data_IF_147954916412
#
_entry.id   IF_147954916412
#
_cell.length_a   1.000
_cell.length_b   1.000
_cell.length_c   1.000
_cell.angle_alpha   90.00
_cell.angle_beta   90.00
_cell.angle_gamma   90.00
#
_symmetry.space_group_name_H-M   'P 1'
#
loop_
_entity.id
_entity.type
_entity.pdbx_description
1 polymer ?
#
# COMPACT_ATOMS: atom_id res chain seq x y z
N UNK A 1 -2.05 61.13 2.03
CA UNK A 1 -1.68 61.04 0.25
C UNK A 1 -2.59 59.64 0.55
N UNK A 2 -4.05 59.86 0.30
CA UNK A 2 -4.98 59.65 -0.78
C UNK A 2 -4.86 58.48 -1.82
N UNK A 3 -5.35 57.63 -1.33
CA UNK A 3 -6.87 56.98 -1.60
C UNK A 3 -6.58 56.28 -2.83
N UNK A 4 -7.35 55.07 -3.46
CA UNK A 4 -9.00 54.95 -3.71
C UNK A 4 -9.34 53.63 -4.00
N UNK A 5 -10.19 53.48 -3.43
CA UNK A 5 -11.48 52.34 -3.41
C UNK A 5 -12.27 52.71 -4.55
N UNK A 6 -12.39 51.72 -5.64
CA UNK A 6 -13.74 51.64 -5.82
C UNK A 6 -14.57 49.83 -5.80
N UNK A 7 -15.78 50.25 -4.99
CA UNK A 7 -16.75 49.08 -5.56
C UNK A 7 -18.05 49.31 -6.20
N UNK A 8 -18.68 49.02 -7.07
CA UNK A 8 -20.29 49.28 -7.23
C UNK A 8 -20.79 47.51 -6.72
N UNK A 9 -21.83 47.92 -5.60
CA UNK A 9 -22.63 47.16 -5.85
C UNK A 9 -24.07 47.10 -6.59
N UNK A 10 -24.78 45.87 -6.71
CA UNK A 10 -26.51 45.62 -6.39
C UNK A 10 -26.84 44.55 -6.78
N UNK A 11 -27.46 43.92 -6.43
CA UNK A 11 -28.97 44.10 -5.75
C UNK A 11 -29.74 43.40 -6.02
N UNK A 12 -30.55 42.19 -4.59
CA UNK A 12 -32.20 41.98 -4.81
C UNK A 12 -32.64 40.84 -5.93
N UNK A 13 -33.55 39.63 -4.96
CA UNK A 13 -34.64 38.90 -6.01
C UNK A 13 -34.57 37.75 -5.40
N UNK A 14 -35.73 37.87 -4.02
CA UNK A 14 -35.65 36.01 -3.35
C UNK A 14 -37.22 35.99 -4.12
N UNK A 15 -37.16 35.08 -4.98
CA UNK A 15 -38.63 34.50 -5.09
C UNK A 15 -38.77 33.07 -5.13
N UNK A 16 -39.32 32.28 -4.22
CA UNK A 16 -39.91 30.78 -3.81
C UNK A 16 -40.59 30.63 -5.59
N UNK A 17 -40.41 29.96 -6.09
CA UNK A 17 -41.35 28.63 -7.02
C UNK A 17 -40.94 27.45 -7.43
N UNK A 18 -41.40 26.58 -6.58
CA UNK A 18 -41.34 25.48 -6.86
C UNK A 18 -42.17 24.71 -8.28
N UNK A 19 -41.07 23.93 -8.99
CA UNK A 19 -41.96 23.51 -10.15
C UNK A 19 -40.92 22.36 -10.47
N UNK A 20 -41.07 20.94 -11.10
CA UNK A 20 -40.43 19.84 -10.75
C UNK A 20 -40.14 19.45 -12.02
N UNK A 21 -38.85 18.53 -11.91
CA UNK A 21 -38.73 17.55 -12.87
C UNK A 21 -37.54 17.50 -14.18
N UNK A 22 -36.72 16.72 -13.75
CA UNK A 22 -36.01 16.17 -14.73
C UNK A 22 -34.28 16.43 -15.10
N UNK A 23 -33.58 15.85 -14.52
CA UNK A 23 -31.98 16.24 -15.04
C UNK A 23 -30.91 15.83 -13.96
N UNK A 24 -31.14 14.70 -13.24
CA UNK A 24 -29.64 14.59 -12.43
C UNK A 24 -28.73 13.97 -12.99
N UNK A 25 -27.30 15.02 -13.04
CA UNK A 25 -26.15 14.82 -13.03
C UNK A 25 -25.02 14.65 -12.43
N UNK A 26 -25.20 13.36 -11.24
CA UNK A 26 -23.96 13.78 -10.31
C UNK A 26 -23.18 12.67 -11.02
N UNK A 27 -21.78 12.55 -11.43
CA UNK A 27 -21.12 12.40 -11.60
C UNK A 27 -20.26 11.59 -10.20
N UNK A 28 -20.36 10.31 -10.13
CA UNK A 28 -19.65 9.78 -9.03
C UNK A 28 -18.66 9.02 -9.49
N UNK A 29 -17.74 9.29 -10.05
CA UNK A 29 -16.38 8.43 -10.34
C UNK A 29 -15.85 7.39 -9.35
N UNK A 30 -17.18 6.39 -9.62
CA UNK A 30 -16.33 5.15 -8.82
C UNK A 30 -15.32 4.33 -8.76
N UNK A 31 -14.70 4.55 -8.20
CA UNK A 31 -13.50 3.52 -7.89
C UNK A 31 -13.86 2.28 -8.34
N UNK A 32 -13.54 1.98 -9.53
CA UNK A 32 -13.58 0.06 -10.12
C UNK A 32 -13.15 -0.90 -8.68
N UNK A 33 -14.16 -1.51 -7.83
CA UNK A 33 -13.47 -2.82 -7.47
C UNK A 33 -12.49 -3.81 -8.25
N UNK A 34 -11.72 -4.42 -7.99
CA UNK A 34 -11.37 -5.45 -9.08
C UNK A 34 -11.98 -6.75 -8.97
N UNK A 35 -12.20 -7.05 -10.28
CA UNK A 35 -13.61 -7.98 -10.56
C UNK A 35 -13.42 -9.04 -9.06
N UNK A 36 -14.33 -8.82 -8.81
CA UNK A 36 -14.95 -10.00 -7.38
C UNK A 36 -15.04 -11.40 -8.23
N UNK A 37 -14.18 -12.10 -7.33
CA UNK A 37 -14.66 -13.52 -7.42
C UNK A 37 -16.42 -13.94 -7.35
N UNK A 38 -16.66 -14.05 -8.52
CA UNK A 38 -17.80 -14.42 -9.05
C UNK A 38 -18.70 -15.77 -7.68
N UNK A 39 -19.34 -15.12 -6.81
CA UNK A 39 -20.25 -16.03 -5.67
C UNK A 39 -20.64 -16.88 -6.46
N UNK A 40 -20.20 -18.34 -5.48
CA UNK A 40 -20.63 -19.70 -5.83
C UNK A 40 -21.94 -19.65 -5.78
N UNK A 41 -22.79 -20.30 -7.21
CA UNK A 41 -24.31 -20.12 -7.81
C UNK A 41 -24.85 -20.98 -6.22
N UNK A 42 -25.95 -20.33 -5.52
CA UNK A 42 -26.89 -20.83 -5.31
C UNK A 42 -27.13 -21.74 -5.92
N UNK A 43 -27.42 -22.99 -4.95
CA UNK A 43 -28.38 -24.80 -5.82
C UNK A 43 -29.57 -24.10 -5.66
N UNK A 44 -29.93 -24.40 -6.97
CA UNK A 44 -31.58 -23.85 -7.35
C UNK A 44 -32.44 -24.41 -6.99
N UNK A 45 -33.29 -24.17 -5.63
CA UNK A 45 -34.60 -24.43 -5.03
C UNK A 45 -35.15 -25.72 -6.12
N UNK A 46 -35.66 -27.06 -5.74
CA UNK A 46 -36.46 -27.61 -5.91
C UNK A 46 -37.88 -27.27 -6.28
N UNK A 47 -38.49 -27.64 -7.63
CA UNK A 47 -39.60 -27.42 -7.88
C UNK A 47 -40.65 -27.73 -6.54
N UNK A 48 -42.21 -27.02 -6.54
CA UNK A 48 -43.17 -27.22 -5.83
C UNK A 48 -43.88 -27.93 -6.68
N UNK A 49 -44.48 -29.70 -6.39
CA UNK A 49 -45.32 -30.40 -7.13
C UNK A 49 -46.86 -29.29 -7.38
N UNK A 50 -47.09 -29.72 -8.63
CA UNK A 50 -48.34 -28.41 -8.84
C UNK A 50 -49.72 -29.75 -7.92
N UNK A 51 -50.25 -28.49 -7.28
CA UNK A 51 -51.45 -29.12 -6.72
C UNK A 51 -52.83 -29.59 -7.88
N UNK A 52 -53.49 -30.85 -7.07
CA UNK A 52 -54.59 -31.52 -8.08
C UNK A 52 -55.80 -30.58 -8.86
N UNK A 53 -56.13 -30.57 -10.03
CA UNK A 53 -57.45 -29.79 -10.14
C UNK A 53 -58.41 -29.85 -9.55
N UNK A 54 -59.49 -28.97 -8.92
CA UNK A 54 -60.83 -29.13 -8.14
C UNK A 54 -61.76 -29.42 -9.12
N UNK A 55 -62.94 -30.26 -8.63
CA UNK A 55 -63.77 -31.12 -9.05
C UNK A 55 -64.76 -30.06 -9.11
N UNK A 56 -65.50 -30.03 -10.49
CA UNK A 56 -66.13 -29.07 -11.09
C UNK A 56 -67.47 -29.48 -10.74
N UNK A 57 -68.45 -28.26 -9.79
CA UNK A 57 -69.83 -28.10 -9.54
C UNK A 57 -70.65 -28.19 -10.60
N UNK A 58 -71.86 -29.14 -10.51
CA UNK A 58 -72.86 -29.45 -11.42
C UNK A 58 -73.77 -28.63 -11.30
N UNK A 59 -73.85 -27.86 -12.39
CA UNK A 59 -75.00 -26.55 -12.75
C UNK A 59 -76.48 -27.53 -12.87
N UNK A 60 -77.54 -26.96 -12.14
CA UNK A 60 -78.55 -27.55 -12.29
C UNK A 60 -80.06 -26.36 -11.13
N UNK A 61 -80.20 -25.41 -11.65
CA UNK A 61 -81.73 -24.66 -11.23
C UNK A 61 -82.64 -25.36 -10.26
N UNK A 62 -83.25 -24.73 -9.51
CA UNK A 62 -84.91 -24.33 -9.90
C UNK A 62 -85.45 -23.56 -8.65
N UNK A 63 -86.24 -23.15 -9.14
CA UNK A 63 -87.62 -22.25 -8.27
C UNK A 63 -88.31 -23.47 -7.38
N UNK A 64 -89.23 -23.25 -6.93
CA UNK A 64 -90.17 -23.84 -5.78
C UNK A 64 -90.68 -25.23 -7.21
N UNK A 65 -90.42 -26.51 -7.17
CA UNK A 65 -91.76 -27.40 -6.59
C UNK A 65 -91.53 -28.16 -6.78
N UNK A 66 -91.82 -29.81 -5.72
CA UNK A 66 -92.37 -31.05 -5.52
C UNK A 66 -90.87 -31.86 -5.90
N UNK A 67 -90.48 -32.87 -4.95
CA UNK A 67 -90.28 -34.17 -4.66
C UNK A 67 -89.70 -34.66 -5.87
N UNK A 68 -88.59 -35.26 -6.27
CA UNK A 68 -87.52 -36.47 -6.95
C UNK A 68 -86.30 -36.44 -6.57
N UNK A 69 -85.91 -37.36 -5.86
CA UNK A 69 -84.86 -38.61 -6.09
C UNK A 69 -83.43 -38.25 -6.13
N UNK A 70 -82.48 -38.78 -5.48
CA UNK A 70 -81.20 -38.78 -5.15
C UNK A 70 -80.26 -38.24 -6.30
N UNK A 71 -79.37 -37.03 -6.32
CA UNK A 71 -77.94 -36.85 -7.10
C UNK A 71 -76.80 -37.35 -6.57
N UNK A 72 -76.65 -38.43 -7.14
CA UNK A 72 -74.48 -39.17 -7.53
C UNK A 72 -73.66 -38.12 -6.95
N UNK A 73 -73.21 -38.39 -5.78
CA UNK A 73 -71.55 -38.24 -5.57
C UNK A 73 -70.81 -37.79 -6.25
N UNK A 74 -70.24 -36.72 -6.18
CA UNK A 74 -69.09 -36.14 -7.23
C UNK A 74 -68.00 -37.09 -6.86
N UNK A 75 -67.04 -38.16 -7.68
CA UNK A 75 -65.78 -38.18 -7.58
C UNK A 75 -64.50 -37.61 -7.26
N UNK A 76 -64.12 -37.91 -5.88
CA UNK A 76 -63.18 -37.17 -5.70
C UNK A 76 -61.74 -37.08 -6.32
N UNK A 77 -61.08 -36.09 -6.30
CA UNK A 77 -59.59 -35.81 -7.64
C UNK A 77 -58.78 -36.48 -6.71
N UNK A 78 -57.94 -36.75 -8.08
CA UNK A 78 -56.45 -37.54 -7.71
C UNK A 78 -55.05 -36.91 -6.40
N UNK A 79 -54.76 -36.97 -5.68
CA UNK A 79 -53.28 -36.55 -5.27
C UNK A 79 -52.11 -35.95 -5.75
N UNK A 80 -51.46 -34.85 -5.66
CA UNK A 80 -50.67 -34.43 -6.35
C UNK A 80 -49.38 -35.66 -5.66
N UNK A 81 -48.53 -35.69 -7.11
CA UNK A 81 -47.02 -36.21 -6.50
C UNK A 81 -46.04 -35.06 -5.66
N UNK A 82 -45.56 -35.45 -4.64
CA UNK A 82 -44.69 -35.13 -3.70
C UNK A 82 -43.03 -34.71 -5.01
N UNK A 83 -42.65 -33.54 -4.44
CA UNK A 83 -41.53 -33.04 -4.77
C UNK A 83 -40.44 -33.82 -4.40
N UNK A 84 -39.16 -33.95 -5.06
CA UNK A 84 -38.05 -34.28 -4.38
C UNK A 84 -37.29 -33.18 -3.96
N UNK A 85 -36.44 -33.77 -2.94
CA UNK A 85 -35.75 -32.80 -1.95
C UNK A 85 -34.78 -32.39 -2.50
N UNK A 86 -33.96 -30.84 -2.39
CA UNK A 86 -32.76 -30.49 -3.26
C UNK A 86 -31.74 -30.91 -2.00
N UNK A 87 -30.12 -31.44 -2.81
CA UNK A 87 -29.16 -31.77 -1.93
C UNK A 87 -28.19 -30.37 -1.74
N UNK A 88 -28.41 -29.92 -0.46
CA UNK A 88 -27.53 -29.09 0.16
C UNK A 88 -26.14 -29.03 -0.80
N UNK A 89 -25.74 -27.39 -1.02
CA UNK A 89 -24.76 -26.97 -1.66
C UNK A 89 -23.48 -27.17 -1.02
N UNK A 90 -22.13 -27.44 -1.29
CA UNK A 90 -21.14 -27.13 -0.59
C UNK A 90 -20.21 -25.91 -0.17
N UNK A 91 -20.24 -25.14 0.85
CA UNK A 91 -19.46 -24.23 1.39
C UNK A 91 -17.90 -23.93 0.46
N UNK A 92 -18.21 -22.86 -0.42
CA UNK A 92 -17.14 -22.23 -0.85
C UNK A 92 -16.06 -21.99 -0.02
N UNK A 93 -14.68 -22.56 -0.15
CA UNK A 93 -13.35 -21.77 0.28
C UNK A 93 -13.11 -20.76 -0.27
N UNK A 94 -13.00 -19.93 0.82
CA UNK A 94 -12.24 -18.05 0.81
C UNK A 94 -11.83 -18.07 -0.69
N UNK A 95 -12.01 -17.44 -1.51
CA UNK A 95 -11.23 -16.72 -2.54
C UNK A 95 -9.49 -16.25 -2.01
N UNK A 96 -9.33 -16.89 -3.10
CA UNK A 96 -7.70 -16.03 -3.17
C UNK A 96 -8.20 -14.61 -3.74
N UNK A 97 -7.47 -13.45 -3.77
CA UNK A 97 -7.31 -12.14 -4.10
C UNK A 97 -6.89 -12.78 -5.93
N UNK A 98 -7.76 -12.30 -6.56
CA UNK A 98 -7.91 -12.68 -8.11
C UNK A 98 -6.27 -11.77 -8.56
N UNK A 99 -5.47 -12.92 -9.13
CA UNK A 99 -4.29 -12.55 -9.71
C UNK A 99 -4.62 -11.20 -10.40
N UNK A 100 -3.85 -10.33 -10.30
CA UNK A 100 -3.70 -8.41 -11.57
C UNK A 100 -2.82 -9.13 -12.72
N UNK A 101 -2.59 -10.23 -13.47
CA UNK A 101 -2.13 -10.15 -14.34
C UNK A 101 -2.94 -9.98 -15.81
N UNK A 102 -1.82 -9.90 -16.61
CA UNK A 102 -2.62 -9.04 -18.04
C UNK A 102 -1.50 -9.90 -19.22
N UNK A 103 -1.59 -9.83 -20.58
CA UNK A 103 -0.92 -9.94 -21.48
C UNK A 103 -1.16 -8.99 -22.59
N UNK A 104 -2.42 -8.13 -22.35
CA UNK A 104 -2.80 -7.17 -23.24
C UNK A 104 -3.40 -6.24 -22.77
N UNK A 105 -3.44 -5.08 -22.91
CA UNK A 105 -4.36 -4.01 -22.31
C UNK A 105 -5.67 -4.07 -22.23
N UNK A 106 -6.42 -4.83 -23.26
CA UNK A 106 -8.06 -4.74 -23.23
C UNK A 106 -8.22 -6.19 -22.37
N UNK A 107 -7.79 -6.96 -21.30
CA UNK A 107 -8.05 -7.45 -20.16
C UNK A 107 -7.85 -6.72 -19.48
N UNK A 108 -7.69 -5.41 -19.06
CA UNK A 108 -7.14 -4.51 -17.90
C UNK A 108 -8.81 -3.40 -18.06
N UNK A 109 -9.34 -3.51 -17.14
CA UNK A 109 -10.40 -2.34 -16.97
C UNK A 109 -10.52 -0.79 -16.27
N UNK A 110 -11.33 0.28 -16.34
CA UNK A 110 -10.98 1.34 -15.73
C UNK A 110 -10.35 2.41 -16.04
N UNK A 111 -9.54 2.41 -17.20
CA UNK A 111 -8.30 3.11 -17.67
C UNK A 111 -6.99 3.13 -17.51
N UNK A 112 -7.08 1.65 -16.74
CA UNK A 112 -5.57 0.44 -16.68
C UNK A 112 -5.07 0.25 -18.20
N UNK A 113 -3.66 0.34 -18.38
CA UNK A 113 -2.89 -0.03 -19.42
C UNK A 113 -2.45 -1.73 -18.84
N UNK A 114 -1.93 -2.59 -19.62
CA UNK A 114 -1.48 -3.52 -19.52
C UNK A 114 0.26 -3.63 -19.46
N UNK A 115 0.79 -3.53 -18.24
CA UNK A 115 2.53 -2.85 -18.07
C UNK A 115 3.18 -3.80 -17.29
N UNK A 116 4.48 -4.57 -17.51
CA UNK A 116 4.68 -5.59 -17.00
C UNK A 116 4.25 -6.38 -16.56
N UNK A 117 3.18 -7.05 -17.42
CA UNK A 117 2.63 -8.14 -16.97
C UNK A 117 1.21 -8.14 -16.05
N UNK A 118 0.99 -6.65 -15.66
CA UNK A 118 -0.15 -6.32 -14.90
C UNK A 118 -0.97 -5.22 -15.13
N UNK A 119 -1.90 -5.22 -14.90
CA UNK A 119 -3.24 -4.17 -14.97
C UNK A 119 -2.94 -2.79 -13.65
N UNK A 120 -2.06 -1.95 -14.88
CA UNK A 120 -2.05 -0.57 -13.99
C UNK A 120 -2.14 0.68 -14.20
N UNK A 121 -3.35 1.09 -13.27
CA UNK A 121 -4.16 2.50 -14.00
C UNK A 121 -3.14 3.49 -14.53
N UNK A 122 -3.06 4.19 -15.62
CA UNK A 122 -2.19 5.06 -16.23
C UNK A 122 -2.70 6.08 -15.65
N UNK A 123 -1.35 7.07 -15.50
CA UNK A 123 -1.10 8.48 -14.69
C UNK A 123 -1.94 9.53 -16.48
N UNK A 124 -2.62 10.34 -15.31
CA UNK A 124 -3.20 11.41 -15.87
C UNK A 124 -2.44 12.24 -16.16
N UNK A 125 -1.91 12.61 -15.17
CA UNK A 125 -0.58 13.96 -15.34
C UNK A 125 0.50 13.41 -15.84
N UNK A 126 1.26 14.24 -16.45
CA UNK A 126 2.98 13.84 -16.54
C UNK A 126 3.73 13.76 -15.28
N UNK A 127 4.69 13.20 -15.02
CA UNK A 127 5.41 13.05 -13.98
C UNK A 127 6.44 13.96 -14.22
N UNK A 128 6.38 14.22 -12.23
CA UNK A 128 7.21 15.66 -12.08
C UNK A 128 8.41 15.26 -11.09
N UNK A 129 9.51 15.84 -11.39
CA UNK A 129 10.70 15.80 -10.68
C UNK A 129 10.83 16.61 -9.22
N UNK A 130 11.35 16.26 -8.07
CA UNK A 130 10.82 16.63 -6.85
C UNK A 130 12.72 16.78 -6.53
N UNK A 131 13.02 17.90 -6.21
CA UNK A 131 14.58 18.50 -5.43
C UNK A 131 14.45 17.60 -4.25
N UNK A 132 14.89 16.55 -3.03
CA UNK A 132 14.80 16.09 -2.37
C UNK A 132 15.86 16.78 -0.65
N UNK A 133 16.43 18.30 -1.39
CA UNK A 133 16.76 18.84 -0.36
C UNK A 133 15.70 20.29 0.00
N UNK A 134 15.10 20.85 -1.31
CA UNK A 134 14.08 21.62 -0.94
C UNK A 134 12.88 21.99 -0.81
N UNK A 135 12.48 19.68 -1.57
CA UNK A 135 11.43 19.57 -1.48
C UNK A 135 10.52 20.50 -2.20
N UNK A 136 11.30 20.79 -3.63
CA UNK A 136 10.47 21.63 -4.77
C UNK A 136 10.51 20.64 -5.76
N UNK A 137 9.31 21.28 -6.27
CA UNK A 137 9.00 20.77 -7.95
C UNK A 137 10.53 21.23 -8.73
N UNK A 138 11.47 20.43 -9.73
CA UNK A 138 12.22 20.92 -10.55
C UNK A 138 11.75 20.99 -12.44
N UNK A 139 12.65 21.59 -12.98
CA UNK A 139 12.44 21.39 -14.52
C UNK A 139 13.16 19.69 -14.73
N UNK A 140 12.72 19.24 -15.96
CA UNK A 140 13.19 17.65 -16.77
C UNK A 140 12.67 16.38 -16.36
N UNK A 141 12.60 15.41 -17.92
CA UNK A 141 12.33 14.54 -17.48
C UNK A 141 12.74 13.63 -16.83
N UNK A 142 12.03 12.35 -15.95
CA UNK A 142 13.02 11.47 -15.61
C UNK A 142 13.80 10.50 -15.44
N UNK A 143 14.66 10.08 -15.34
CA UNK A 143 15.67 9.61 -15.71
C UNK A 143 15.66 8.03 -15.03
N UNK A 144 15.07 7.31 -16.63
CA UNK A 144 14.80 5.68 -16.35
C UNK A 144 15.96 4.87 -16.46
N UNK A 145 16.97 4.98 -16.82
CA UNK A 145 17.88 4.53 -17.79
C UNK A 145 18.39 2.99 -17.12
N UNK A 146 18.20 3.25 -15.39
CA UNK A 146 18.70 2.04 -14.47
C UNK A 146 17.33 1.07 -14.22
N UNK A 147 16.24 1.39 -14.99
CA UNK A 147 15.29 0.56 -14.99
C UNK A 147 15.33 -1.17 -15.51
N UNK A 148 15.71 -2.19 -14.53
CA UNK A 148 15.93 -3.38 -15.29
C UNK A 148 17.65 -4.11 -15.18
N UNK A 149 18.37 -2.38 -14.76
CA UNK A 149 20.53 -2.91 -15.23
C UNK A 149 20.47 -3.42 -13.46
N UNK A 150 20.97 -4.79 -13.78
CA UNK A 150 21.89 -5.28 -12.97
C UNK A 150 23.29 -4.77 -12.21
N UNK A 151 23.31 -4.60 -10.99
CA UNK A 151 24.08 -3.77 -10.50
C UNK A 151 25.51 -4.66 -10.38
N UNK A 152 26.56 -4.30 -10.65
CA UNK A 152 27.79 -5.26 -10.96
C UNK A 152 28.29 -4.90 -9.30
N UNK A 153 28.55 -6.35 -8.14
CA UNK A 153 29.22 -6.13 -7.00
C UNK A 153 30.30 -5.81 -6.88
N UNK A 154 31.00 -4.53 -6.08
CA UNK A 154 32.45 -4.27 -6.35
C UNK A 154 33.74 -4.56 -5.37
N UNK A 155 32.82 -6.21 -4.33
CA UNK A 155 33.73 -6.32 -3.50
C UNK A 155 34.07 -5.72 -2.62
N UNK A 156 34.13 -4.20 -2.57
CA UNK A 156 34.24 -3.28 -1.21
C UNK A 156 32.81 -3.68 -0.38
N UNK A 157 33.39 -3.37 0.88
CA UNK A 157 32.32 -3.00 2.09
C UNK A 157 31.98 -1.87 2.74
N UNK A 158 31.62 -1.01 2.95
CA UNK A 158 31.57 0.04 3.66
C UNK A 158 30.62 -0.18 4.90
N UNK A 159 30.74 1.36 5.80
CA UNK A 159 29.90 1.43 7.07
C UNK A 159 29.04 2.45 6.80
N UNK A 160 27.51 1.55 6.89
CA UNK A 160 26.16 1.89 6.98
C UNK A 160 25.42 2.83 8.15
N UNK A 161 25.07 3.31 8.40
CA UNK A 161 25.11 4.05 9.30
C UNK A 161 23.46 5.54 8.89
N UNK A 162 23.14 5.48 10.18
CA UNK A 162 22.03 7.10 10.08
C UNK A 162 20.73 6.64 11.40
N UNK A 163 19.41 7.33 11.25
CA UNK A 163 19.02 7.01 12.25
C UNK A 163 17.48 6.33 12.27
N UNK A 164 16.76 5.76 13.07
CA UNK A 164 15.14 5.60 12.40
C UNK A 164 14.15 6.27 12.39
N UNK A 165 14.00 6.53 11.17
CA UNK A 165 12.94 7.52 10.44
C UNK A 165 11.52 6.84 11.17
N UNK A 166 10.53 7.45 11.65
CA UNK A 166 9.04 7.44 11.81
C UNK A 166 8.23 7.48 10.86
N UNK A 167 7.33 6.77 10.15
CA UNK A 167 6.14 6.78 9.15
C UNK A 167 5.28 8.13 10.21
N UNK A 168 5.26 9.39 9.77
CA UNK A 168 5.11 10.81 10.83
C UNK A 168 5.41 11.25 11.87
N UNK A 169 4.84 11.77 12.63
CA UNK A 169 5.57 12.74 13.71
C UNK A 169 5.74 12.06 14.93
N UNK A 170 6.76 12.44 15.87
CA UNK A 170 6.67 11.51 17.56
C UNK A 170 7.18 11.49 18.17
N UNK A 171 7.28 10.45 19.29
CA UNK A 171 8.69 10.39 20.83
C UNK A 171 9.74 9.56 19.75
N UNK A 172 11.03 9.52 20.05
CA UNK A 172 12.05 8.98 20.04
C UNK A 172 12.03 7.54 19.95
N UNK A 173 12.35 6.77 19.33
CA UNK A 173 12.81 5.37 18.88
C UNK A 173 13.58 5.01 19.22
N UNK A 174 13.68 4.14 20.44
CA UNK A 174 14.45 3.54 21.36
C UNK A 174 14.27 2.01 21.48
N UNK A 175 14.96 0.79 21.86
CA UNK A 175 14.66 -0.26 22.23
C UNK A 175 14.70 -1.04 20.49
N UNK A 176 15.44 -0.34 19.40
CA UNK A 176 15.22 -1.21 17.87
C UNK A 176 16.33 -2.00 17.76
N UNK A 177 16.17 -2.71 16.66
CA UNK A 177 17.45 -3.39 15.94
C UNK A 177 16.80 -3.08 14.47
N UNK A 178 18.28 -2.57 14.01
CA UNK A 178 18.21 -2.70 12.53
C UNK A 178 19.45 -3.79 12.11
N UNK A 179 19.06 -4.88 11.19
CA UNK A 179 19.79 -5.93 10.50
C UNK A 179 19.75 -5.76 9.21
N UNK A 180 20.93 -5.59 8.55
CA UNK A 180 20.91 -5.93 7.04
C UNK A 180 21.17 -7.44 6.32
N UNK A 181 20.52 -7.79 5.43
CA UNK A 181 21.02 -8.66 4.67
C UNK A 181 21.23 -8.47 3.29
N UNK A 182 22.23 -9.61 2.96
CA UNK A 182 22.37 -9.39 1.46
C UNK A 182 20.94 -10.18 0.77
N UNK A 183 20.35 -9.32 -0.11
CA UNK A 183 19.02 -9.97 -0.37
C UNK A 183 19.09 -11.48 -1.15
N UNK A 184 20.25 -11.69 -1.71
CA UNK A 184 20.29 -13.27 -2.02
C UNK A 184 21.05 -14.14 -0.68
N UNK A 185 20.96 -13.61 -0.04
CA UNK A 185 21.22 -14.30 1.49
C UNK A 185 19.97 -14.58 2.19
N UNK A 186 19.10 -13.48 2.13
CA UNK A 186 17.54 -13.61 2.80
C UNK A 186 16.60 -14.37 2.43
N UNK A 187 16.41 -15.07 3.35
CA UNK A 187 15.55 -16.57 2.67
C UNK A 187 14.15 -16.69 2.92
N UNK A 188 13.31 -16.19 2.59
CA UNK A 188 12.00 -16.28 3.36
C UNK A 188 11.42 -18.13 3.09
N UNK A 189 12.65 -18.80 2.78
CA UNK A 189 12.29 -19.59 2.61
C UNK A 189 12.35 -20.72 4.27
N UNK A 190 12.91 -20.36 4.85
CA UNK A 190 13.07 -20.71 6.35
C UNK A 190 11.69 -20.74 6.97
N UNK A 191 10.68 -19.79 6.78
CA UNK A 191 9.49 -19.61 7.56
C UNK A 191 8.19 -19.51 6.15
N UNK A 192 8.76 -19.73 4.95
CA UNK A 192 7.09 -20.08 4.00
C UNK A 192 6.90 -21.20 4.68
N UNK A 193 5.70 -21.65 4.71
CA UNK A 193 5.30 -23.27 4.83
C UNK A 193 4.09 -22.84 6.47
N UNK A 194 4.51 -22.03 7.20
CA UNK A 194 3.86 -21.64 8.24
C UNK A 194 2.74 -21.37 8.38
N UNK A 195 1.43 -21.69 8.37
CA UNK A 195 -0.05 -21.60 8.36
C UNK A 195 -0.22 -20.70 9.59
N UNK A 196 -0.23 -20.88 10.69
CA UNK A 196 0.05 -19.94 11.89
C UNK A 196 0.47 -18.60 11.05
N UNK A 197 -0.25 -17.49 11.20
CA UNK A 197 0.50 -15.74 11.09
C UNK A 197 1.48 -15.74 12.27
N UNK A 198 0.99 -16.39 13.34
CA UNK A 198 1.87 -15.65 14.79
C UNK A 198 3.24 -16.27 14.86
N UNK A 199 2.91 -17.53 14.66
CA UNK A 199 4.35 -18.55 14.19
C UNK A 199 5.49 -17.70 13.11
N UNK A 200 4.80 -17.56 12.07
CA UNK A 200 5.32 -16.78 10.81
C UNK A 200 6.10 -15.79 10.60
N UNK A 201 4.89 -14.87 11.57
CA UNK A 201 5.92 -13.45 12.35
C UNK A 201 6.87 -13.47 12.57
N UNK A 202 6.80 -14.75 13.86
CA UNK A 202 7.72 -15.39 14.61
C UNK A 202 9.06 -15.54 14.42
N UNK A 203 8.86 -15.99 13.54
CA UNK A 203 10.15 -17.20 12.62
C UNK A 203 10.83 -15.72 11.94
N UNK A 204 10.06 -14.98 11.57
CA UNK A 204 11.06 -13.88 10.66
C UNK A 204 11.41 -12.77 11.74
N UNK A 205 11.13 -12.82 12.75
CA UNK A 205 11.79 -11.60 13.77
C UNK A 205 12.75 -12.54 14.22
N UNK A 206 12.95 -13.88 14.48
CA UNK A 206 13.65 -14.19 15.30
C UNK A 206 15.12 -14.96 14.48
N UNK A 207 15.12 -14.86 12.88
CA UNK A 207 15.84 -15.00 11.60
C UNK A 207 16.86 -13.92 11.81
N UNK A 208 18.31 -14.47 12.15
CA UNK A 208 19.16 -13.28 12.14
C UNK A 208 20.61 -14.19 10.83
N UNK A 209 20.16 -15.45 10.39
CA UNK A 209 21.21 -15.82 9.83
C UNK A 209 21.70 -15.08 8.89
N UNK A 210 23.25 -14.79 8.26
CA UNK A 210 23.74 -14.40 7.70
C UNK A 210 23.65 -12.50 7.17
N UNK A 211 22.99 -11.87 8.20
CA UNK A 211 23.10 -10.46 8.79
C UNK A 211 23.89 -10.22 9.19
N UNK A 212 24.17 -8.74 8.94
CA UNK A 212 24.98 -7.71 9.65
C UNK A 212 23.89 -6.54 10.74
N UNK A 213 23.92 -6.91 12.01
CA UNK A 213 23.11 -6.22 12.61
C UNK A 213 23.62 -5.68 14.28
N UNK A 214 22.92 -4.09 14.45
CA UNK A 214 23.36 -3.61 15.54
C UNK A 214 22.62 -4.04 16.70
N UNK A 215 23.15 -4.13 18.06
CA UNK A 215 22.27 -4.99 19.36
C UNK A 215 21.86 -3.51 20.20
N UNK A 216 20.79 -3.35 20.35
CA UNK A 216 20.18 -2.51 21.43
C UNK A 216 20.63 -1.41 21.03
N UNK A 217 19.96 -0.04 20.26
CA UNK A 217 19.97 1.22 20.16
C UNK A 217 20.32 1.62 21.39
N UNK A 218 21.62 2.13 22.05
CA UNK A 218 21.65 2.55 23.39
C UNK A 218 21.12 4.33 23.44
N UNK A 219 20.46 4.73 24.76
CA UNK A 219 20.58 6.37 24.83
C UNK A 219 21.78 7.28 24.67
N UNK A 220 21.56 8.01 24.54
CA UNK A 220 22.76 9.43 24.27
C UNK A 220 23.06 9.19 25.79
N UNK A 221 23.90 9.33 25.82
CA UNK A 221 24.69 9.89 27.77
C UNK A 221 24.79 11.32 27.83
N UNK A 222 24.55 12.11 28.41
CA UNK A 222 24.47 13.86 29.12
C UNK A 222 25.74 14.30 28.31
N UNK A 223 26.68 13.77 27.94
CA UNK A 223 28.60 14.04 27.87
C UNK A 223 28.29 14.68 26.43
N UNK A 224 27.44 14.92 25.60
CA UNK A 224 27.93 15.54 24.09
C UNK A 224 26.45 16.22 23.80
N UNK A 225 25.83 16.68 24.68
CA UNK A 225 24.44 17.59 25.11
C UNK A 225 25.02 18.73 24.52
N UNK A 226 24.87 19.68 23.33
CA UNK A 226 24.97 20.72 23.01
C UNK A 226 26.69 20.81 22.39
N UNK A 227 27.59 19.64 22.31
CA UNK A 227 28.64 20.15 21.85
C UNK A 227 29.09 20.52 20.57
N UNK A 228 29.44 21.69 19.73
CA UNK A 228 29.55 21.76 18.61
C UNK A 228 30.20 20.96 18.02
N UNK A 229 29.61 20.92 16.66
CA UNK A 229 30.21 20.06 15.20
C UNK A 229 30.02 20.72 14.19
N UNK A 230 30.88 20.25 13.13
CA UNK A 230 30.06 20.63 11.70
C UNK A 230 29.82 19.41 10.93
N UNK A 231 29.79 18.00 10.91
CA UNK A 231 29.26 16.90 10.39
C UNK A 231 29.03 16.18 11.53
N UNK A 232 27.88 15.41 11.30
CA UNK A 232 27.12 14.31 11.76
C UNK A 232 28.32 13.58 12.81
N UNK A 233 29.57 12.97 11.87
CA UNK A 233 30.63 12.29 12.39
C UNK A 233 31.20 12.47 13.78
N UNK A 234 30.92 13.99 13.69
CA UNK A 234 31.44 14.72 15.00
C UNK A 234 31.21 14.42 16.18
N UNK A 235 30.02 13.84 15.95
CA UNK A 235 29.21 13.73 17.54
C UNK A 235 29.14 12.24 18.06
N UNK A 236 29.23 11.79 19.21
CA UNK A 236 29.20 10.37 19.41
C UNK A 236 28.05 10.04 19.32
N UNK A 237 28.09 8.36 19.17
CA UNK A 237 26.76 7.53 19.15
C UNK A 237 25.61 8.13 20.38
N UNK A 238 24.35 8.08 19.16
CA UNK A 238 23.55 8.67 20.04
C UNK A 238 22.91 10.17 19.72
N UNK A 239 23.74 11.07 18.80
CA UNK A 239 23.72 12.28 18.81
C UNK A 239 23.92 12.69 17.49
N UNK A 240 22.81 13.55 16.97
CA UNK A 240 23.08 14.30 15.58
C UNK A 240 23.43 15.26 15.79
N UNK A 241 24.41 15.92 14.95
CA UNK A 241 24.76 17.40 14.23
C UNK A 241 23.46 17.89 13.65
N UNK A 242 22.86 18.78 14.45
CA UNK A 242 21.75 19.40 14.12
C UNK A 242 22.17 21.09 14.08
N UNK A 243 21.38 21.57 12.54
CA UNK A 243 21.51 23.32 12.89
C UNK A 243 21.15 24.17 13.85
N UNK A 244 21.46 24.66 14.71
CA UNK A 244 20.34 25.23 15.81
C UNK A 244 20.03 27.02 15.09
N UNK A 245 21.05 27.30 14.32
CA UNK A 245 21.06 28.49 13.28
C UNK A 245 22.48 28.62 11.90
N UNK A 246 22.09 29.52 11.35
CA UNK A 246 22.39 30.00 10.09
C UNK A 246 24.01 30.02 9.81
N UNK A 247 24.71 29.21 11.16
CA UNK A 247 26.43 29.19 11.29
C UNK A 247 26.64 28.41 12.52
N UNK A 248 25.49 27.96 13.19
CA UNK A 248 26.19 27.01 14.50
C UNK A 248 25.19 25.38 14.35
N UNK A 249 26.22 24.42 14.73
CA UNK A 249 25.62 23.37 14.83
C UNK A 249 26.29 22.62 16.08
N UNK A 250 24.82 21.90 16.44
CA UNK A 250 25.15 21.53 17.80
C UNK A 250 25.10 19.88 17.86
N UNK A 251 25.48 19.07 18.68
CA UNK A 251 25.11 17.80 19.08
C UNK A 251 24.12 17.76 19.79
N UNK A 252 22.87 17.05 19.13
CA UNK A 252 21.64 17.20 19.98
C UNK A 252 21.58 15.57 20.15
N UNK A 253 20.74 14.93 20.93
CA UNK A 253 20.59 13.80 21.67
C UNK A 253 19.49 13.32 20.58
N UNK A 254 19.70 12.29 19.77
CA UNK A 254 18.93 11.62 18.49
C UNK A 254 18.98 9.98 19.00
N UNK A 255 17.96 9.94 19.10
CA UNK A 255 17.84 7.97 19.43
C UNK A 255 16.93 7.21 18.50
N UNK A 256 17.93 5.72 18.11
CA UNK A 256 17.70 5.47 16.74
C UNK A 256 18.88 5.72 15.99
N UNK A 257 20.25 6.33 16.39
CA UNK A 257 21.03 6.09 15.61
C UNK A 257 21.61 4.78 15.53
N UNK A 258 21.89 4.49 14.68
CA UNK A 258 22.72 3.01 14.00
C UNK A 258 24.18 2.94 13.24
N UNK A 259 25.02 2.72 13.24
CA UNK A 259 26.23 2.31 12.57
C UNK A 259 26.44 0.38 12.58
N UNK A 260 26.35 -0.22 11.09
CA UNK A 260 26.74 -1.30 10.93
C UNK A 260 27.95 -0.76 9.96
N UNK A 261 29.00 -1.88 10.22
CA UNK A 261 30.05 -2.17 9.37
C UNK A 261 29.93 -3.26 8.57
N UNK A 262 30.94 -3.05 7.24
CA UNK A 262 31.00 -4.65 6.43
C UNK A 262 29.87 -4.82 5.06
N UNK A 263 29.00 -3.62 5.15
CA UNK A 263 28.07 -3.93 4.36
C UNK A 263 28.58 -3.65 3.06
N UNK A 264 28.26 -4.80 2.13
CA UNK A 264 28.71 -4.69 0.59
C UNK A 264 28.34 -3.01 -0.53
N UNK A 265 28.96 -3.38 -1.09
CA UNK A 265 28.82 -2.27 -1.84
C UNK A 265 27.99 -2.80 -3.53
N UNK A 266 27.28 -2.26 -4.15
CA UNK A 266 26.57 -2.48 -5.33
C UNK A 266 25.57 -3.63 -5.38
N UNK A 267 25.27 -3.95 -4.21
CA UNK A 267 25.04 -5.42 -3.41
C UNK A 267 22.83 -5.04 -3.14
N UNK A 268 22.45 -5.45 -3.90
CA UNK A 268 20.95 -5.68 -3.32
C UNK A 268 20.61 -5.87 -1.82
N UNK A 269 20.64 -5.30 -1.00
CA UNK A 269 19.96 -5.18 0.31
C UNK A 269 18.59 -5.29 1.06
N UNK A 270 18.39 -6.39 1.89
CA UNK A 270 17.36 -6.16 2.89
C UNK A 270 17.59 -5.34 4.19
N UNK A 271 16.89 -4.28 4.58
CA UNK A 271 16.83 -3.84 5.48
C UNK A 271 16.08 -4.07 6.52
N UNK A 272 15.80 -4.50 7.42
CA UNK A 272 15.23 -4.98 8.99
C UNK A 272 15.07 -4.13 9.98
N UNK A 273 14.03 -2.78 10.01
CA UNK A 273 13.44 -2.32 11.23
C UNK A 273 13.41 -3.40 12.18
N UNK A 274 13.42 -3.57 13.62
CA UNK A 274 11.78 -4.11 14.29
C UNK A 274 12.19 -3.54 16.03
N UNK A 275 11.20 -3.79 16.58
CA UNK A 275 11.49 -3.41 18.16
C UNK A 275 12.06 -4.62 18.72
N UNK A 276 12.66 -4.64 19.82
CA UNK A 276 13.50 -5.95 20.45
C UNK A 276 12.61 -5.67 21.63
N UNK A 277 11.97 -5.22 22.16
CA UNK A 277 10.96 -5.34 23.52
C UNK A 277 9.69 -5.58 23.09
N UNK A 278 8.91 -7.23 23.80
CA UNK A 278 7.58 -7.12 23.27
C UNK A 278 6.52 -6.25 23.86
N UNK A 279 6.75 -5.64 24.84
CA UNK A 279 5.38 -4.43 25.49
C UNK A 279 5.25 -3.73 24.73
N UNK A 280 6.75 -3.51 23.49
CA UNK A 280 6.27 -2.56 22.59
C UNK A 280 5.72 -2.97 21.10
N UNK A 281 5.22 -3.96 20.69
CA UNK A 281 4.72 -4.76 19.67
C UNK A 281 3.63 -4.34 19.10
N UNK A 282 3.02 -3.56 20.57
CA UNK A 282 1.47 -2.76 20.66
C UNK A 282 1.56 -1.59 19.40
N UNK A 283 2.91 -0.67 20.07
CA UNK A 283 3.50 0.23 19.85
C UNK A 283 3.49 0.69 18.23
N UNK A 284 4.89 -0.31 17.23
CA UNK A 284 5.49 -0.58 16.13
C UNK A 284 5.12 -1.56 15.67
N UNK A 285 4.94 -1.56 14.00
CA UNK A 285 5.23 -2.93 13.36
C UNK A 285 6.91 -2.72 12.69
N UNK A 286 7.00 -3.98 12.59
CA UNK A 286 8.67 -4.61 11.82
C UNK A 286 8.55 -3.90 10.35
N UNK A 287 9.50 -3.23 10.04
CA UNK A 287 9.40 -2.84 8.51
C UNK A 287 10.62 -3.52 7.23
N UNK A 288 10.66 -3.68 6.53
CA UNK A 288 11.20 -4.47 5.88
C UNK A 288 11.57 -3.59 4.22
N UNK A 289 13.12 -2.93 4.42
CA UNK A 289 13.02 -2.29 3.09
C UNK A 289 13.89 -3.47 1.91
N UNK A 290 13.33 -3.18 1.06
CA UNK A 290 13.82 -4.34 -0.37
C UNK A 290 14.72 -3.06 -1.34
N UNK A 291 15.46 -4.03 -2.02
CA UNK A 291 16.41 -3.53 -2.41
C UNK A 291 17.02 -2.10 -2.36
N UNK A 292 17.53 -2.27 -1.06
CA UNK A 292 18.35 -1.55 -0.73
C UNK A 292 19.94 -1.68 -1.18
N UNK A 293 20.50 -0.57 -1.59
CA UNK A 293 21.65 -0.73 -2.23
C UNK A 293 22.93 0.41 -2.08
N UNK A 294 23.97 -0.06 -1.45
CA UNK A 294 25.03 1.33 -0.50
C UNK A 294 25.85 1.24 -2.25
N UNK A 295 25.93 2.51 -2.84
CA UNK A 295 26.32 2.80 -4.28
C UNK A 295 27.79 3.32 -3.83
N UNK A 296 28.71 2.76 -4.50
CA UNK A 296 30.02 3.07 -4.48
C UNK A 296 30.91 4.32 -4.55
N UNK A 297 29.94 4.48 -5.78
CA UNK A 297 29.83 6.07 -5.85
C UNK A 297 29.95 7.18 -5.18
N UNK A 298 29.20 7.08 -4.06
CA UNK A 298 28.14 7.90 -3.16
C UNK A 298 29.03 7.26 -1.97
N UNK A 299 29.68 6.83 -1.82
CA UNK A 299 30.62 6.81 -0.15
C UNK A 299 31.57 7.96 0.17
N UNK A 300 31.01 8.68 1.24
CA UNK A 300 31.35 9.39 2.13
C UNK A 300 32.45 8.80 2.34
N UNK A 301 33.52 10.75 3.00
CA UNK A 301 34.95 10.51 3.48
C UNK A 301 34.51 9.02 4.48
N UNK A 302 36.05 8.04 4.29
CA UNK A 302 36.05 7.06 5.24
C UNK A 302 34.84 5.75 4.67
N UNK A 303 34.54 5.60 3.76
CA UNK A 303 33.80 4.52 3.43
C UNK A 303 32.60 4.50 3.60
N UNK A 304 31.76 5.76 4.25
CA UNK A 304 30.52 5.45 4.70
C UNK A 304 29.27 5.63 3.72
N UNK A 305 28.56 5.56 4.26
CA UNK A 305 27.04 5.61 3.92
C UNK A 305 26.12 5.52 4.34
N UNK A 306 25.30 6.96 4.62
CA UNK A 306 23.95 7.23 5.25
C UNK A 306 22.56 6.81 4.58
N UNK A 307 21.96 5.89 5.86
CA UNK A 307 20.44 5.44 5.65
C UNK A 307 19.57 5.80 6.57
N UNK A 308 18.23 6.48 6.24
CA UNK A 308 17.87 6.40 7.64
C UNK A 308 16.67 5.07 7.41
N UNK A 309 17.20 4.39 8.81
CA UNK A 309 15.45 3.19 8.57
C UNK A 309 14.23 3.57 8.94
N UNK A 310 13.15 2.82 8.13
CA UNK A 310 11.84 3.22 8.77
C UNK A 310 11.18 2.55 9.77
N UNK A 311 9.87 2.64 10.32
CA UNK A 311 9.71 2.09 11.26
C UNK A 311 7.65 2.60 11.23
N UNK A 312 6.95 2.06 11.17
CA UNK A 312 5.45 2.73 11.00
C UNK A 312 4.84 2.51 12.65
N UNK A 313 4.46 3.13 13.31
CA UNK A 313 3.48 3.00 14.44
C UNK A 313 2.28 2.15 14.32
N UNK A 314 1.86 1.14 15.15
CA UNK A 314 0.40 1.04 15.02
C UNK A 314 -0.77 1.63 15.13
N UNK A 315 -0.72 3.45 15.06
CA UNK A 315 -1.36 3.99 14.78
C UNK A 315 -1.74 3.90 13.93
N UNK A 316 -0.40 4.79 12.85
CA UNK A 316 -0.90 4.68 11.52
C UNK A 316 -1.02 3.11 11.14
N UNK A 317 -0.84 2.06 11.42
CA UNK A 317 -0.76 0.93 11.04
C UNK A 317 -2.98 1.01 11.18
N UNK A 318 -3.35 1.01 11.51
CA UNK A 318 -4.38 1.04 11.52
C UNK A 318 -5.89 2.19 10.82
N UNK A 319 -5.03 3.63 11.01
CA UNK A 319 -5.49 4.76 10.64
C UNK A 319 -5.12 4.91 9.23
N UNK A 320 -4.80 4.15 8.33
CA UNK A 320 -4.25 4.43 7.07
C UNK A 320 -5.15 3.19 6.31
N UNK A 321 -5.50 1.87 6.97
CA UNK A 321 -5.93 1.30 5.58
C UNK A 321 -7.81 1.91 6.25
N UNK A 322 -8.29 1.75 7.27
CA UNK A 322 -9.47 2.75 8.11
C UNK A 322 -9.85 4.18 6.45
N UNK A 323 -8.99 4.99 6.27
CA UNK A 323 -8.81 6.20 5.74
C UNK A 323 -9.32 5.68 4.42
N UNK A 324 -8.33 4.60 3.62
CA UNK A 324 -8.74 3.90 2.67
C UNK A 324 -9.81 3.21 2.28
N UNK A 325 -10.90 3.19 3.50
CA UNK A 325 -12.30 1.93 3.12
C UNK A 325 -11.53 0.62 3.26
N UNK A 326 -10.51 0.23 3.18
CA UNK A 326 -10.33 -1.36 3.46
C UNK A 326 -10.04 -2.08 4.32
N UNK A 327 -10.57 -1.27 5.98
CA UNK A 327 -10.81 -1.59 6.95
C UNK A 327 -9.77 -2.00 8.07
N UNK A 328 -9.87 -3.36 8.58
CA UNK A 328 -8.41 -3.49 9.15
C UNK A 328 -7.66 -4.41 8.40
N UNK A 329 -5.87 -4.70 8.40
CA UNK A 329 -5.12 -5.07 7.94
C UNK A 329 -5.54 -6.82 8.60
N UNK A 330 -5.66 -7.81 7.59
CA UNK A 330 -5.82 -9.00 8.36
C UNK A 330 -5.20 -9.87 8.90
N UNK A 331 -4.91 -10.65 9.95
CA UNK A 331 -3.56 -11.48 10.37
C UNK A 331 -3.03 -12.16 9.11
N UNK A 332 -2.04 -11.99 9.78
CA UNK A 332 -1.61 -12.57 8.49
C UNK A 332 -0.88 -11.96 7.08
N UNK A 333 -1.50 -10.89 6.98
CA UNK A 333 -1.67 -9.87 5.92
C UNK A 333 -0.76 -8.78 6.51
N UNK A 334 -0.26 -7.87 5.48
CA UNK A 334 0.85 -6.71 5.84
C UNK A 334 0.60 -5.18 4.45
N UNK A 335 1.34 -4.76 4.65
CA UNK A 335 1.01 -3.41 3.72
C UNK A 335 2.69 -3.66 2.98
N UNK A 336 2.27 -2.79 2.05
CA UNK A 336 3.47 -2.45 1.05
C UNK A 336 3.34 -0.72 0.85
N UNK A 337 4.88 -0.07 0.83
CA UNK A 337 4.69 0.86 1.08
C UNK A 337 5.91 1.83 0.30
N UNK A 338 6.17 3.10 -0.43
CA UNK A 338 7.40 3.22 -1.07
C UNK A 338 7.30 4.94 -1.33
N UNK A 339 8.47 5.12 -2.07
CA UNK A 339 8.94 6.43 -2.65
C UNK A 339 9.65 5.90 -4.27
N UNK A 340 9.09 7.02 -5.17
CA UNK A 340 9.65 6.54 -6.45
C UNK A 340 10.06 7.36 -6.72
N UNK A 341 11.48 7.17 -7.23
CA UNK A 341 13.03 8.02 -7.33
C UNK A 341 12.82 7.82 -9.24
N UNK A 342 13.70 8.51 -9.21
CA UNK A 342 14.52 8.45 -10.63
C UNK A 342 15.65 8.16 -10.40
N UNK A 343 16.51 7.49 -11.46
CA UNK A 343 17.46 6.74 -11.51
C UNK A 343 18.59 8.07 -11.44
N UNK A 344 19.69 7.81 -10.01
CA UNK A 344 19.92 8.52 -9.76
C UNK A 344 21.25 8.37 -10.41
N UNK A 345 21.57 10.22 -11.08
CA UNK A 345 22.71 10.49 -11.51
C UNK A 345 23.55 11.65 -10.93
N UNK A 346 25.07 11.94 -11.07
CA UNK A 346 25.72 12.83 -10.15
C UNK A 346 25.11 14.52 -9.66
N UNK A 347 23.96 14.53 -10.56
CA UNK A 347 23.32 16.02 -10.18
C UNK A 347 22.13 15.66 -9.62
N UNK A 348 21.31 14.45 -9.97
CA UNK A 348 20.28 14.13 -9.36
C UNK A 348 20.26 13.02 -8.45
N UNK A 349 20.13 12.98 -7.26
CA UNK A 349 20.81 12.33 -5.66
C UNK A 349 19.46 11.47 -5.94
N UNK A 350 18.73 10.91 -6.49
CA UNK A 350 17.61 9.75 -6.52
C UNK A 350 16.53 10.76 -5.74
N UNK A 351 15.84 11.97 -7.35
CA UNK A 351 15.00 12.83 -6.75
C UNK A 351 13.83 11.96 -7.20
N UNK A 352 12.42 13.00 -6.40
CA UNK A 352 11.57 11.82 -6.31
C UNK A 352 10.63 11.92 -7.37
N UNK A 353 10.37 10.85 -8.12
CA UNK A 353 8.73 11.13 -9.29
C UNK A 353 7.57 11.01 -8.49
N UNK A 354 6.62 12.35 -8.86
CA UNK A 354 5.43 12.44 -8.89
C UNK A 354 4.37 11.64 -9.93
N UNK A 355 3.37 12.24 -9.37
CA UNK A 355 2.53 11.37 -10.61
C UNK A 355 2.53 10.16 -11.19
N UNK A 356 2.71 9.54 -10.42
CA UNK A 356 3.25 7.68 -10.83
C UNK A 356 2.54 6.69 -10.29
N UNK A 357 1.92 5.79 -10.90
CA UNK A 357 0.64 4.68 -10.04
C UNK A 357 0.94 3.24 -10.00
N UNK A 358 0.96 2.39 -9.14
CA UNK A 358 1.59 1.77 -8.64
C UNK A 358 0.73 0.35 -8.45
N UNK A 359 0.84 -0.43 -9.10
CA UNK A 359 -0.02 -2.33 -8.98
C UNK A 359 0.85 -3.23 -8.10
N UNK A 360 0.31 -3.98 -7.63
CA UNK A 360 0.78 -5.71 -7.25
C UNK A 360 0.25 -6.90 -8.18
N UNK A 361 0.98 -7.88 -8.71
CA UNK A 361 0.74 -8.84 -8.95
C UNK A 361 -0.46 -9.52 -8.12
N UNK A 362 -0.23 -9.94 -6.71
CA UNK A 362 -1.50 -10.04 -5.77
C UNK A 362 -2.08 -8.91 -5.49
N UNK A 363 -2.99 -8.27 -5.87
CA UNK A 363 -3.81 -7.11 -5.41
C UNK A 363 -4.06 -7.45 -3.75
N UNK A 364 -3.68 -6.06 -3.07
CA UNK A 364 -4.25 -5.68 -1.61
C UNK A 364 -5.45 -5.44 -1.64
N UNK A 365 -6.00 -4.95 -0.53
CA UNK A 365 -7.86 -4.59 -0.62
C UNK A 365 -8.10 -3.23 -0.91
N UNK A 366 -6.56 -1.89 -1.22
CA UNK A 366 -6.74 -0.91 -1.18
C UNK A 366 -5.25 -0.38 -1.80
N UNK A 367 -5.30 0.63 -2.70
CA UNK A 367 -4.36 1.36 -3.35
C UNK A 367 -4.65 2.41 -2.54
N UNK A 368 -3.47 3.62 -2.04
CA UNK A 368 -3.63 4.46 -1.62
C UNK A 368 -2.34 5.75 -2.00
N UNK A 369 -2.70 6.99 -2.05
CA UNK A 369 -1.57 8.03 -2.17
C UNK A 369 -2.00 9.23 -1.39
N UNK A 370 -0.59 9.93 -0.98
CA UNK A 370 -0.79 11.15 -0.22
C UNK A 370 -0.29 12.33 -1.07
N UNK A 371 -0.97 13.42 0.10
CA UNK A 371 -0.85 14.35 -0.33
C UNK A 371 0.41 15.47 -0.57
N UNK A 372 0.77 16.34 -1.24
CA UNK A 372 1.83 17.31 -1.17
C UNK A 372 2.30 17.88 0.49
N UNK A 373 2.16 16.99 1.54
CA UNK A 373 2.35 17.38 2.65
C UNK A 373 3.52 16.12 3.50
N UNK A 374 4.73 16.04 3.07
CA UNK A 374 5.47 14.97 3.55
C UNK A 374 5.19 14.57 5.31
N UNK A 375 4.55 15.50 5.89
CA UNK A 375 4.27 15.01 7.41
C UNK A 375 2.72 14.82 7.42
N UNK A 376 2.37 14.50 6.68
CA UNK A 376 0.70 14.32 6.72
C UNK A 376 0.79 12.73 6.23
N UNK A 377 0.48 11.75 7.02
CA UNK A 377 0.39 10.00 6.93
C UNK A 377 -0.52 9.48 6.23
N UNK A 378 -1.61 10.23 6.18
CA UNK A 378 -2.69 10.25 6.14
C UNK A 378 -2.73 10.15 4.34
N UNK A 379 -3.60 8.89 4.12
CA UNK A 379 -3.22 8.81 2.60
C UNK A 379 -5.02 9.38 1.80
N UNK A 380 -5.29 10.25 1.13
CA UNK A 380 -6.48 10.66 0.09
C UNK A 380 -7.19 9.68 -0.46
N UNK A 381 -8.64 9.33 -0.34
CA UNK A 381 -9.42 8.22 -1.07
C UNK A 381 -9.79 8.64 -2.43
N UNK A 382 -9.41 9.69 -3.26
CA UNK A 382 -9.58 9.64 -4.63
C UNK A 382 -8.67 10.31 -5.29
N UNK A 383 -7.93 9.59 -4.81
CA UNK A 383 -6.64 10.00 -5.81
C UNK A 383 -5.82 8.59 -5.99
N UNK A 384 -5.17 8.69 -7.63
CA UNK A 384 -4.85 7.95 -8.28
C UNK A 384 -3.62 8.15 -8.66
N UNK A 385 -2.82 8.60 -8.29
CA UNK A 385 -1.16 8.93 -8.84
C UNK A 385 -0.59 8.98 -7.09
N UNK A 386 1.02 9.46 -7.14
CA UNK A 386 1.99 9.69 -5.98
C UNK A 386 1.25 11.06 -6.12
N UNK A 387 1.59 11.72 -5.28
CA UNK A 387 1.99 13.03 -4.94
C UNK A 387 3.35 13.34 -5.54
N UNK A 388 3.88 14.45 -5.00
CA UNK A 388 5.30 15.45 -5.78
C UNK A 388 6.34 13.95 -4.96
N UNK A 389 5.89 13.65 -3.96
CA UNK A 389 7.10 12.84 -3.26
C UNK A 389 7.06 11.25 -3.51
N UNK A 390 6.40 11.20 -4.51
CA UNK A 390 6.26 9.74 -4.96
C UNK A 390 5.82 8.77 -4.15
N UNK A 391 5.09 9.12 -3.07
CA UNK A 391 4.35 8.14 -2.00
C UNK A 391 3.53 7.53 -2.55
N UNK A 392 3.40 6.35 -2.13
CA UNK A 392 2.43 4.96 -2.31
C UNK A 392 2.08 4.22 -1.05
N UNK A 393 0.95 3.82 -0.77
CA UNK A 393 0.99 2.62 -0.23
C UNK A 393 -0.30 1.60 -0.60
N UNK A 394 0.13 0.09 -0.35
CA UNK A 394 -0.77 -0.92 -0.70
C UNK A 394 -1.47 -1.68 0.59
N UNK A 395 -2.80 -1.41 1.06
CA UNK A 395 -2.82 -2.12 2.81
C UNK A 395 -3.67 -3.17 2.28
N UNK A 396 -3.17 -4.50 3.58
CA UNK A 396 -3.89 -5.75 3.51
C UNK A 396 -3.77 -6.72 2.33
N UNK A 397 -2.42 -6.89 1.89
CA UNK A 397 -1.75 -7.49 0.92
C UNK A 397 -1.54 -9.04 1.89
N UNK A 398 -1.99 -9.90 1.04
CA UNK A 398 -1.75 -11.63 1.21
C UNK A 398 -0.63 -11.73 1.94
N UNK A 399 0.08 -12.55 2.74
CA UNK A 399 1.64 -12.79 2.63
C UNK A 399 2.35 -13.55 2.28
N UNK A 400 3.20 -13.69 1.44
CA UNK A 400 3.95 -14.95 0.51
C UNK A 400 4.32 -14.03 -0.58
N UNK A 401 5.01 -14.49 -1.46
CA UNK A 401 5.86 -13.66 -2.93
C UNK A 401 5.05 -13.20 -3.63
N UNK A 402 5.16 -11.57 -3.61
CA UNK A 402 4.16 -10.77 -4.86
C UNK A 402 5.28 -10.13 -5.75
N UNK A 403 4.67 -9.42 -6.22
CA UNK A 403 5.80 -8.79 -7.19
C UNK A 403 4.92 -7.09 -7.69
N UNK A 404 5.35 -5.92 -7.59
CA UNK A 404 5.28 -4.50 -7.95
C UNK A 404 5.21 -3.97 -8.74
N UNK A 405 4.89 -3.43 -9.86
CA UNK A 405 5.46 -2.43 -10.83
C UNK A 405 4.41 -1.50 -10.64
N UNK A 406 5.27 -0.24 -11.31
CA UNK A 406 4.86 1.09 -11.50
C UNK A 406 4.66 1.63 -13.09
N UNK A 407 3.84 2.88 -13.18
CA UNK A 407 4.12 3.44 -14.52
C UNK A 407 4.12 5.11 -14.19
N UNK A 408 4.96 5.88 -15.22
CA UNK A 408 4.69 6.55 -15.36
C UNK A 408 4.54 7.62 -16.70
N UNK A 409 3.74 9.07 -16.93
CA UNK A 409 3.19 9.39 -17.60
C UNK A 409 4.46 10.73 -18.27
N UNK A 410 5.17 10.44 -19.31
CA UNK A 410 6.35 11.33 -20.15
C UNK A 410 5.77 12.63 -20.01
N UNK A 411 6.65 13.79 -20.37
CA UNK A 411 6.02 14.68 -20.68
C UNK A 411 5.51 15.00 -22.63
N UNK A 412 5.93 14.08 -23.14
CA UNK A 412 5.21 13.52 -24.34
C UNK A 412 4.10 12.82 -24.08
N UNK A 413 3.69 12.64 -23.22
CA UNK A 413 2.37 11.91 -23.15
C UNK A 413 2.67 10.01 -23.35
N UNK A 414 3.21 9.51 -23.49
CA UNK A 414 3.85 8.36 -23.58
C UNK A 414 4.16 7.49 -21.88
N UNK A 415 3.01 6.75 -22.03
CA UNK A 415 3.54 5.83 -20.81
C UNK A 415 4.84 5.04 -20.83
N UNK A 416 5.22 5.01 -19.39
CA UNK A 416 7.07 4.76 -19.27
C UNK A 416 6.90 3.49 -18.32
N UNK A 417 7.01 2.38 -18.35
CA UNK A 417 7.36 1.47 -17.14
C UNK A 417 8.77 2.07 -16.13
N UNK A 418 8.54 2.18 -14.90
CA UNK A 418 9.74 2.08 -13.81
C UNK A 418 9.95 0.53 -13.43
N UNK A 419 9.76 -0.53 -14.39
CA UNK A 419 10.54 -1.51 -13.88
C UNK A 419 9.15 -2.27 -13.15
N UNK A 420 9.59 -4.05 -12.40
CA UNK A 420 9.06 -4.24 -11.16
C UNK A 420 10.08 -5.11 -10.34
N UNK A 421 9.93 -5.12 -9.20
CA UNK A 421 10.45 -5.97 -8.24
C UNK A 421 9.91 -6.87 -7.45
N UNK A 422 10.44 -7.83 -7.11
CA UNK A 422 9.72 -9.08 -6.44
C UNK A 422 10.03 -9.15 -5.00
N UNK A 423 9.11 -9.52 -4.10
CA UNK A 423 9.51 -8.89 -3.10
C UNK A 423 8.30 -10.29 -1.96
N UNK A 424 8.95 -10.56 -0.90
CA UNK A 424 8.23 -11.37 -0.23
C UNK A 424 8.18 -10.77 1.36
N UNK A 425 6.42 -10.55 1.07
CA UNK A 425 5.40 -9.68 2.34
C UNK A 425 5.37 -10.75 3.36
N UNK A 426 6.38 -10.49 4.46
CA UNK A 426 5.89 -10.81 5.64
C UNK A 426 4.56 -10.31 6.29
N UNK A 427 4.32 -11.39 7.45
CA UNK A 427 3.05 -11.36 8.10
C UNK A 427 2.90 -9.96 9.29
N UNK A 428 2.44 -9.34 9.54
CA UNK A 428 2.23 -8.31 10.20
C UNK A 428 3.25 -7.55 10.21
N UNK A 429 3.63 -7.62 9.14
CA UNK A 429 4.76 -6.27 8.58
C UNK A 429 4.58 -5.26 7.58
N UNK A 430 4.95 -4.30 7.35
CA UNK A 430 5.32 -3.25 6.42
C UNK A 430 6.35 -3.15 5.23
N UNK A 431 6.48 -3.81 4.17
CA UNK A 431 7.48 -3.98 3.25
C UNK A 431 7.52 -2.78 2.55
N UNK A 432 8.54 -1.89 2.60
CA UNK A 432 9.33 -0.73 1.90
C UNK A 432 9.82 -1.06 0.95
N UNK A 433 9.44 -0.55 -0.65
CA UNK A 433 10.42 -0.87 -1.91
C UNK A 433 10.74 -0.03 -2.48
N UNK A 434 11.78 0.34 -3.34
CA UNK A 434 11.99 1.37 -3.94
C UNK A 434 12.32 1.33 -5.45
N UNK A 435 11.40 1.82 -6.37
CA UNK A 435 11.66 1.82 -7.76
C UNK A 435 13.14 2.64 -8.26
N UNK A 436 13.16 2.46 -9.40
CA UNK A 436 14.60 2.66 -10.35
C UNK A 436 15.82 3.42 -9.36
N UNK A 437 16.61 3.50 -8.72
CA UNK A 437 17.53 4.33 -8.02
C UNK A 437 18.62 3.78 -7.53
N UNK A 438 17.46 2.64 -7.02
CA UNK A 438 18.20 1.76 -5.36
C UNK A 438 19.29 2.35 -4.09
N UNK A 439 17.56 2.94 -3.42
CA UNK A 439 17.70 2.93 -2.43
C UNK A 439 16.73 4.34 -2.69
N UNK A 440 15.70 4.47 -1.40
CA UNK A 440 15.14 5.28 -0.78
C UNK A 440 15.62 6.11 0.40
N UNK A 441 16.31 6.99 -0.38
CA UNK A 441 17.13 8.08 0.23
C UNK A 441 15.92 8.77 0.89
N UNK A 442 15.54 8.27 2.28
CA UNK A 442 15.23 9.13 3.16
C UNK A 442 16.00 9.90 3.94
N UNK A 443 16.38 11.07 2.94
CA UNK A 443 16.74 12.85 3.58
C UNK A 443 16.03 13.76 3.96
N UNK A 444 16.04 13.75 5.01
CA UNK A 444 16.61 15.00 5.65
C UNK A 444 17.97 14.56 6.47
#
# INVERSE_FOLDING_TARGET
MTSRTWGWAIGFGFSLLVSACSGGSTTANSNSTGSDATDGTDGTDGTDGTDGADATDGTTDSTDSTDASDATDATDGSDGTDGVDATDGVDATDGTPGSNTCTESSQCSGGQGCHEGMCILEPESAAVLTDNVTDNPVEGEPNLDCVGKALVPSGKTATVYGIIDRFGDGRPTYDMEVTIFKAADWPPAACTGLTDPEEAHTCFREFKEGGLSTSELTLPTDEADGQECQRHTDCPMGYECIEKSSIEYRCEPNYGMYEIAGVPTNTPLVVRTRNLKPIYESKWKDTYVYNAVVLEERLEEGDRFRINALMVSSGQWVTVPTTLGAGQIAPGHGAVGGRIRDCHTADRRGYTIGFASVALEEPGTATGYFNNNEYDTVPLVNKSDTDIFGRFTIVDVPQGWNRLAGVVKGGDGQIASLGSESFYLVPDSLVVLAFPGKLPIFTK
#
